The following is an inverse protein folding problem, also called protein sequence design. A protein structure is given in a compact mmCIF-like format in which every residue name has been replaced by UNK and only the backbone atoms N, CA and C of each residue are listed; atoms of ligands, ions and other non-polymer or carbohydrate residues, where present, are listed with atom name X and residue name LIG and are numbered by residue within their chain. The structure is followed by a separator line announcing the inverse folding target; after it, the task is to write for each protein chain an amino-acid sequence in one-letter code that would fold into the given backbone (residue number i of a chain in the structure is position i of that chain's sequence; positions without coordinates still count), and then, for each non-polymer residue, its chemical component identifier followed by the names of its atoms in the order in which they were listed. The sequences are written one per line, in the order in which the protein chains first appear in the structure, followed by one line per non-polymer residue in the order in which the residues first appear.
data_IF_653498053659
#
_entry.id   IF_653498053659
#
_cell.length_a   1.000
_cell.length_b   1.000
_cell.length_c   1.000
_cell.angle_alpha   90.00
_cell.angle_beta   90.00
_cell.angle_gamma   90.00
#
_symmetry.space_group_name_H-M   'P 1'
#
loop_
_entity.id
_entity.type
_entity.pdbx_description
1 polymer ?
#
# COMPACT_ATOMS: atom_id res chain seq x y z
N UNK A 1 9.76 -43.82 23.55
CA UNK A 1 9.43 -42.95 23.47
C UNK A 1 8.34 -41.96 22.61
N UNK A 2 7.73 -41.60 22.98
CA UNK A 2 6.44 -41.04 22.71
C UNK A 2 5.99 -40.32 22.00
N UNK A 3 5.47 -40.15 20.58
CA UNK A 3 5.47 -39.58 19.86
C UNK A 3 4.56 -38.27 20.01
N UNK A 4 5.05 -36.99 20.91
CA UNK A 4 4.33 -36.03 21.59
C UNK A 4 4.50 -35.17 20.87
N UNK A 5 5.41 -34.53 19.69
CA UNK A 5 6.27 -33.32 19.44
C UNK A 5 5.27 -32.74 18.09
N UNK A 6 4.32 -34.19 17.15
CA UNK A 6 3.77 -33.63 15.98
C UNK A 6 2.23 -32.70 16.40
N UNK A 7 1.75 -33.36 17.25
CA UNK A 7 0.79 -32.75 17.85
C UNK A 7 0.69 -30.99 18.20
N UNK A 8 1.96 -30.88 19.05
CA UNK A 8 1.95 -29.52 19.38
C UNK A 8 2.58 -28.27 18.27
N UNK A 9 2.90 -29.10 16.92
CA UNK A 9 3.62 -28.71 15.52
C UNK A 9 1.88 -28.43 15.33
N UNK A 10 1.29 -29.05 15.29
CA UNK A 10 0.06 -29.13 14.36
C UNK A 10 -1.06 -28.43 14.96
N UNK A 11 -1.25 -28.40 16.54
CA UNK A 11 -1.89 -27.42 17.30
C UNK A 11 -1.35 -25.84 16.99
N UNK A 12 0.11 -25.88 16.73
CA UNK A 12 0.87 -24.27 16.64
C UNK A 12 0.55 -23.78 15.34
N UNK A 13 0.25 -25.02 14.42
CA UNK A 13 0.29 -24.46 12.83
C UNK A 13 -1.34 -24.03 13.09
N UNK A 14 -2.27 -25.26 13.14
CA UNK A 14 -3.49 -25.01 13.23
C UNK A 14 -3.87 -23.66 13.88
N UNK A 15 -3.26 -22.72 14.78
CA UNK A 15 -4.04 -21.55 15.50
C UNK A 15 -2.62 -20.48 15.11
N UNK A 16 -1.64 -20.44 14.65
CA UNK A 16 -0.75 -19.79 13.78
C UNK A 16 -0.95 -19.49 12.88
N UNK A 17 -1.80 -20.45 12.19
CA UNK A 17 -2.13 -20.29 10.37
C UNK A 17 -3.24 -19.72 10.17
N UNK A 18 -4.34 -19.42 10.64
CA UNK A 18 -4.87 -18.74 10.66
C UNK A 18 -5.04 -17.16 11.39
N UNK A 19 -3.73 -16.75 12.03
CA UNK A 19 -3.30 -15.66 12.27
C UNK A 19 -2.25 -15.38 11.39
N UNK A 20 -1.56 -16.22 10.91
CA UNK A 20 -0.83 -15.56 9.56
C UNK A 20 -1.77 -15.54 8.39
N UNK A 21 -2.26 -16.20 8.45
CA UNK A 21 -3.18 -16.34 6.90
C UNK A 21 -4.68 -16.22 7.71
N UNK A 22 -4.63 -14.41 7.90
CA UNK A 22 -5.82 -13.82 8.34
C UNK A 22 -5.50 -13.48 7.21
N UNK A 23 -7.03 -14.05 6.54
CA UNK A 23 -7.58 -14.03 5.14
C UNK A 23 -8.44 -12.93 5.51
N UNK A 24 -7.79 -11.26 5.42
CA UNK A 24 -8.59 -9.96 5.34
C UNK A 24 -8.97 -10.00 4.06
N UNK A 25 -10.33 -10.80 4.13
CA UNK A 25 -11.05 -10.68 2.77
C UNK A 25 -11.20 -9.53 2.49
N UNK A 26 -9.97 -9.16 1.12
CA UNK A 26 -10.66 -7.29 1.07
C UNK A 26 -11.40 -7.32 0.47
N UNK A 27 -11.89 -6.17 1.27
CA UNK A 27 -12.94 -5.40 0.99
C UNK A 27 -13.64 -5.00 -0.38
N UNK A 28 -14.51 -4.48 -0.84
CA UNK A 28 -14.69 -4.04 -2.26
C UNK A 28 -13.76 -2.66 -2.42
N UNK A 29 -13.25 -3.21 -3.88
CA UNK A 29 -11.77 -1.68 -4.03
C UNK A 29 -10.91 -2.13 -3.29
N UNK A 30 -10.67 -2.76 -2.39
CA UNK A 30 -9.82 -2.92 -1.37
C UNK A 30 -9.51 -2.28 -0.41
N UNK A 31 -11.19 -1.94 -0.04
CA UNK A 31 -11.55 -1.68 1.77
C UNK A 31 -10.91 -0.84 2.33
N UNK A 32 -10.26 -1.27 3.40
CA UNK A 32 -9.86 -0.62 4.51
C UNK A 32 -8.46 -0.08 4.24
N UNK A 33 -7.52 -1.24 3.52
CA UNK A 33 -6.41 -0.75 3.12
C UNK A 33 -6.31 -0.06 2.01
N UNK A 34 -7.04 0.02 1.17
CA UNK A 34 -7.27 1.59 0.05
C UNK A 34 -7.27 2.40 0.67
N UNK A 35 -8.58 2.65 1.88
CA UNK A 35 -8.67 3.90 2.44
C UNK A 35 -7.65 4.38 3.11
N UNK A 36 -6.75 3.65 4.13
CA UNK A 36 -5.72 3.55 4.38
C UNK A 36 -4.47 3.99 3.87
N UNK A 37 -4.33 3.77 2.41
CA UNK A 37 -3.17 3.96 1.41
C UNK A 37 -3.83 5.03 1.19
N UNK A 38 -5.01 5.50 0.79
CA UNK A 38 -5.04 6.58 0.29
C UNK A 38 -5.13 8.16 0.79
N UNK A 39 -5.47 7.88 2.40
CA UNK A 39 -5.11 8.80 3.39
C UNK A 39 -3.93 9.11 3.83
N UNK A 40 -3.13 8.11 3.94
CA UNK A 40 -1.65 7.97 4.57
C UNK A 40 -1.02 8.76 3.30
N UNK A 41 -1.05 8.88 2.26
CA UNK A 41 0.10 9.59 0.77
C UNK A 41 -0.81 10.90 0.78
N UNK A 42 -1.74 10.99 0.91
CA UNK A 42 -2.27 12.57 0.84
C UNK A 42 -1.86 12.99 2.14
N UNK A 43 -1.66 12.68 3.12
CA UNK A 43 -0.82 13.20 4.31
C UNK A 43 0.66 13.72 3.93
N UNK A 44 1.34 12.47 3.27
CA UNK A 44 2.73 12.92 3.08
C UNK A 44 2.47 13.51 2.09
N UNK A 45 1.67 13.89 0.27
CA UNK A 45 1.68 14.98 -0.35
C UNK A 45 1.03 16.18 0.50
N UNK A 46 0.32 16.33 1.93
CA UNK A 46 0.51 17.34 2.33
C UNK A 46 1.24 17.87 3.37
N UNK A 47 1.71 17.26 3.87
CA UNK A 47 3.40 17.27 4.40
C UNK A 47 4.63 17.72 4.04
N UNK A 48 4.58 17.46 2.37
CA UNK A 48 5.88 17.89 1.66
C UNK A 48 5.23 19.16 0.95
N UNK A 49 4.50 20.01 1.26
CA UNK A 49 3.65 21.00 0.84
C UNK A 49 3.84 21.72 1.95
N UNK A 50 3.27 21.69 3.03
CA UNK A 50 3.32 22.44 4.34
C UNK A 50 4.50 22.99 4.76
N UNK A 51 5.26 22.05 5.03
CA UNK A 51 7.05 21.89 5.09
C UNK A 51 7.91 22.08 4.23
N UNK A 52 7.57 22.17 3.20
CA UNK A 52 8.53 22.66 1.72
C UNK A 52 9.94 21.49 1.55
N UNK A 53 9.32 20.74 1.88
CA UNK A 53 10.07 19.15 1.89
C UNK A 53 9.87 18.17 0.96
N UNK A 54 10.60 17.38 0.53
CA UNK A 54 10.80 15.96 -0.45
C UNK A 54 9.96 15.00 -0.07
N UNK A 55 9.07 14.60 -0.71
CA UNK A 55 8.28 13.34 -0.89
C UNK A 55 8.99 12.58 0.36
N UNK A 56 10.44 12.25 -0.04
CA UNK A 56 10.83 11.37 0.74
C UNK A 56 11.35 11.73 2.19
N UNK A 57 11.36 13.10 2.49
CA UNK A 57 11.44 13.36 4.04
C UNK A 57 9.98 13.57 4.31
N UNK A 58 8.98 13.77 3.62
CA UNK A 58 7.63 13.59 4.29
C UNK A 58 7.07 11.76 4.40
N UNK A 59 7.43 11.24 3.84
CA UNK A 59 7.30 9.86 4.03
C UNK A 59 8.60 9.02 5.15
N UNK A 60 9.47 9.52 5.64
CA UNK A 60 10.06 9.70 6.80
C UNK A 60 9.31 10.27 7.94
N UNK A 61 9.01 11.08 7.94
CA UNK A 61 8.28 12.03 9.02
C UNK A 61 6.88 11.01 9.35
N UNK A 62 5.78 10.72 8.28
CA UNK A 62 5.05 9.63 8.48
C UNK A 62 5.21 8.92 9.37
N UNK A 63 6.76 8.38 8.90
CA UNK A 63 6.75 7.23 10.03
C UNK A 63 7.29 7.52 11.30
N UNK A 64 7.63 8.89 11.79
CA UNK A 64 7.96 9.18 13.40
C UNK A 64 6.77 9.68 14.03
N UNK A 65 5.14 10.19 13.39
CA UNK A 65 3.90 10.05 13.94
C UNK A 65 3.55 8.91 14.62
N UNK A 66 3.89 7.55 14.16
CA UNK A 66 3.37 6.31 14.42
C UNK A 66 4.24 6.23 15.98
N UNK A 67 3.55 5.49 16.54
CA UNK A 67 3.59 4.48 18.10
C UNK A 67 5.02 3.69 17.61
N UNK A 68 5.83 3.62 18.49
CA UNK A 68 7.38 2.99 18.17
C UNK A 68 7.24 1.35 17.97
N UNK A 69 6.43 0.71 17.87
CA UNK A 69 6.07 -0.48 17.63
C UNK A 69 5.49 -0.67 16.02
N UNK A 70 4.87 0.59 15.41
CA UNK A 70 4.95 0.66 14.02
C UNK A 70 5.78 0.88 12.90
N UNK A 71 6.92 2.23 13.47
CA UNK A 71 7.99 2.62 12.86
C UNK A 71 8.90 2.20 12.28
N UNK A 72 8.88 0.61 12.86
CA UNK A 72 10.26 -0.58 11.76
C UNK A 72 9.46 -0.78 10.38
N UNK A 73 7.73 -1.07 10.95
CA UNK A 73 7.14 -1.86 9.93
C UNK A 73 7.08 -0.55 8.90
N UNK A 74 6.99 0.78 9.09
CA UNK A 74 7.08 1.96 8.45
C UNK A 74 7.91 2.12 7.39
N UNK A 75 9.02 2.18 8.14
CA UNK A 75 10.10 2.62 7.72
C UNK A 75 10.68 1.46 6.37
N UNK A 76 10.72 0.15 6.76
CA UNK A 76 10.70 -1.08 5.86
C UNK A 76 10.12 -0.68 4.40
N UNK A 77 8.43 -0.28 4.72
CA UNK A 77 7.43 -0.22 3.95
C UNK A 77 7.91 1.12 2.64
N UNK A 78 8.48 2.21 3.59
CA UNK A 78 9.40 3.74 2.65
C UNK A 78 10.30 2.99 1.74
N UNK A 79 11.37 1.66 2.57
CA UNK A 79 12.31 1.45 1.76
C UNK A 79 12.07 0.61 0.57
N UNK A 80 10.91 -0.39 0.75
CA UNK A 80 10.15 -1.13 -0.38
C UNK A 80 8.75 0.20 -1.52
N UNK A 81 8.65 0.47 -0.88
CA UNK A 81 7.91 0.89 -1.73
C UNK A 81 7.55 2.44 -1.70
N UNK A 82 8.65 2.99 -1.69
CA UNK A 82 8.74 4.64 -1.90
C UNK A 82 9.36 4.81 -3.12
N UNK A 83 9.93 3.86 -3.85
CA UNK A 83 10.64 4.11 -5.22
C UNK A 83 9.50 4.66 -5.99
N UNK A 84 8.09 3.87 -6.10
CA UNK A 84 7.39 3.99 -6.90
C UNK A 84 6.01 5.33 -6.20
N UNK A 85 5.66 5.41 -5.16
CA UNK A 85 5.55 6.68 -4.16
C UNK A 85 6.14 7.77 -4.68
N UNK A 86 7.14 7.96 -4.62
CA UNK A 86 8.20 9.66 -5.16
C UNK A 86 7.89 9.57 -6.51
N UNK A 87 8.02 8.56 -7.12
CA UNK A 87 7.69 8.81 -9.10
C UNK A 87 6.44 8.87 -9.15
N UNK A 88 5.51 8.79 -8.43
CA UNK A 88 4.14 8.68 -8.66
C UNK A 88 3.77 10.47 -8.61
N UNK A 89 4.30 10.71 -7.21
CA UNK A 89 4.10 12.04 -7.18
C UNK A 89 4.90 13.11 -7.43
N UNK A 90 5.97 13.11 -8.31
CA UNK A 90 7.23 13.66 -8.77
C UNK A 90 6.04 13.80 -10.27
N UNK A 91 5.40 12.25 -10.91
CA UNK A 91 4.68 12.95 -12.01
C UNK A 91 3.48 13.45 -11.67
N UNK A 92 3.11 13.84 -10.18
CA UNK A 92 1.46 14.73 -9.87
C UNK A 92 0.44 13.85 -9.86
N UNK A 93 1.20 12.24 -9.83
CA UNK A 93 -0.37 11.53 -9.91
C UNK A 93 -1.00 12.07 -8.61
N UNK A 94 -2.59 11.61 -8.65
CA UNK A 94 -2.95 11.56 -7.26
C UNK A 94 -2.64 10.33 -5.73
N UNK A 95 -3.18 10.06 -4.61
CA UNK A 95 -2.66 9.24 -3.83
C UNK A 95 -3.61 8.41 -4.63
N UNK A 96 -4.66 8.14 -4.92
CA UNK A 96 -5.71 7.05 -5.30
C UNK A 96 -4.71 6.49 -6.66
N UNK A 97 -4.26 7.10 -7.58
CA UNK A 97 -3.29 6.24 -8.79
C UNK A 97 -2.91 5.69 -8.44
N UNK A 98 -1.79 6.16 -7.56
CA UNK A 98 -0.77 5.32 -6.62
C UNK A 98 -0.71 4.39 -5.80
N UNK A 99 -2.21 4.54 -4.88
CA UNK A 99 -2.49 3.26 -4.27
C UNK A 99 -2.68 2.44 -5.29
N UNK A 100 -3.46 2.74 -6.38
CA UNK A 100 -3.78 1.38 -7.65
C UNK A 100 -2.59 1.39 -8.01
N UNK A 101 -1.30 1.60 -8.48
CA UNK A 101 -0.10 1.47 -8.84
C UNK A 101 0.45 -0.34 -7.47
N UNK A 102 0.33 0.22 -6.86
CA UNK A 102 0.85 -0.81 -5.35
C UNK A 102 -0.51 -1.53 -5.48
N UNK A 103 -1.34 -1.85 -6.19
CA UNK A 103 -2.42 -2.75 -6.03
C UNK A 103 -3.29 -2.75 -4.81
N UNK A 104 -2.76 -2.15 -4.15
CA UNK A 104 -3.60 -1.88 -2.38
C UNK A 104 -5.06 -1.32 -2.82
N UNK A 105 -5.62 -0.47 -3.86
CA UNK A 105 -6.86 -0.30 -4.45
C UNK A 105 -7.11 -0.74 -5.65
N UNK A 106 -8.10 -1.49 -5.25
CA UNK A 106 -8.51 -2.32 -6.80
C UNK A 106 -9.96 -1.72 -7.14
N UNK A 107 -10.18 -2.05 -8.48
CA UNK A 107 -11.71 -1.68 -9.28
C UNK A 107 -11.96 -2.97 -8.66
N UNK A 108 -13.61 -3.13 -8.37
CA UNK A 108 -14.65 -4.25 -8.60
C UNK A 108 -15.71 -3.58 -8.95
N UNK A 109 -16.81 -4.71 -9.65
CA UNK A 109 -17.50 -4.30 -10.45
C UNK A 109 -18.40 -2.92 -11.54
N UNK A 110 -17.32 -2.48 -11.70
CA UNK A 110 -17.38 -1.08 -12.40
C UNK A 110 -17.15 0.30 -11.68
N UNK A 111 -16.90 0.06 -10.30
CA UNK A 111 -17.55 0.94 -9.64
C UNK A 111 -15.56 1.53 -8.78
N UNK A 112 -14.95 2.55 -9.52
CA UNK A 112 -14.07 3.21 -9.09
C UNK A 112 -14.33 3.95 -7.71
N UNK A 113 -12.99 3.45 -7.10
CA UNK A 113 -13.26 4.71 -5.62
C UNK A 113 -11.92 5.88 -6.10
N UNK A 114 -12.63 7.00 -5.99
CA UNK A 114 -11.69 7.95 -6.06
C UNK A 114 -11.79 8.75 -4.31
N UNK A 115 -11.07 9.11 -3.56
CA UNK A 115 -10.30 10.11 -3.25
C UNK A 115 -10.33 11.22 -2.99
N UNK A 116 -9.44 11.50 -4.13
CA UNK A 116 -9.32 13.03 -4.43
C UNK A 116 -9.30 13.27 -5.82
N UNK A 117 -10.10 14.09 -6.27
CA UNK A 117 -9.86 14.84 -7.70
C UNK A 117 -9.37 14.33 -8.64
N UNK A 118 -9.53 14.22 -9.60
CA UNK A 118 -8.40 13.64 -11.38
C UNK A 118 -7.60 15.10 -11.42
N UNK A 119 -6.36 14.60 -11.50
CA UNK A 119 -5.20 15.95 -11.43
C UNK A 119 -5.59 16.74 -13.11
N UNK A 120 -6.23 15.35 -13.87
CA UNK A 120 -5.67 15.82 -15.36
C UNK A 120 -7.31 15.45 -15.52
N UNK A 121 -8.01 16.13 -17.13
CA UNK A 121 -8.95 15.78 -17.82
C UNK A 121 -9.15 14.20 -18.44
N UNK A 122 -7.94 13.63 -18.28
CA UNK A 122 -8.25 12.23 -18.61
C UNK A 122 -8.75 11.60 -18.65
N UNK A 123 -9.20 10.71 -19.82
CA UNK A 123 -10.47 9.56 -19.74
C UNK A 123 -9.96 8.29 -19.39
N UNK A 124 -8.44 8.43 -18.95
CA UNK A 124 -7.78 6.79 -18.25
C UNK A 124 -7.76 6.61 -17.00
N UNK A 125 -8.74 5.62 -16.90
CA UNK A 125 -9.22 5.32 -15.46
C UNK A 125 -8.05 4.98 -14.33
N UNK A 126 -8.42 5.15 -13.05
CA UNK A 126 -7.01 5.17 -12.05
C UNK A 126 -6.55 3.80 -12.55
N UNK A 127 -7.31 2.63 -12.43
CA UNK A 127 -6.98 1.51 -12.81
C UNK A 127 -5.54 1.49 -14.04
N UNK A 128 -5.95 1.96 -15.08
CA UNK A 128 -4.65 1.78 -16.23
C UNK A 128 -3.32 2.94 -16.00
N UNK A 129 -3.81 4.26 -14.71
CA UNK A 129 -3.00 5.34 -14.57
C UNK A 129 -2.03 4.60 -13.55
N UNK A 130 -2.79 3.55 -12.62
CA UNK A 130 -1.94 2.90 -11.76
C UNK A 130 -1.21 1.64 -12.04
N UNK A 131 -1.71 1.30 -13.40
CA UNK A 131 -0.83 0.38 -14.33
C UNK A 131 0.65 0.70 -14.86
N UNK A 132 0.17 2.16 -15.67
CA UNK A 132 1.13 2.87 -15.99
C UNK A 132 1.99 3.13 -15.35
N UNK A 133 1.45 3.59 -13.81
CA UNK A 133 2.77 3.91 -12.81
C UNK A 133 3.34 2.83 -12.63
N UNK A 134 2.96 1.56 -12.26
CA UNK A 134 4.13 0.28 -11.79
C UNK A 134 4.32 -0.44 -12.78
N UNK A 135 4.09 -0.40 -14.02
CA UNK A 135 4.77 -0.79 -15.16
C UNK A 135 6.65 -0.53 -15.29
N UNK A 136 6.60 0.85 -14.59
CA UNK A 136 8.18 1.68 -14.61
C UNK A 136 9.04 1.00 -13.68
N UNK A 137 8.28 0.63 -12.51
CA UNK A 137 9.18 0.04 -11.37
C UNK A 137 8.99 -1.98 -11.41
N UNK A 138 10.00 -2.55 -12.62
CA UNK A 138 9.34 -3.99 -12.62
C UNK A 138 9.73 -4.83 -11.26
N UNK A 139 11.18 -4.45 -10.45
CA UNK A 139 11.32 -4.65 -9.17
C UNK A 139 10.35 -5.02 -8.37
N UNK A 140 9.16 -4.16 -8.57
CA UNK A 140 7.74 -4.14 -7.44
C UNK A 140 6.70 -4.95 -8.29
N UNK A 141 7.09 -4.93 -9.22
CA UNK A 141 5.89 -6.07 -10.38
C UNK A 141 5.75 -7.21 -10.16
N UNK A 142 7.00 -7.99 -9.57
CA UNK A 142 7.09 -9.54 -9.38
C UNK A 142 6.16 -9.60 -8.18
N UNK A 143 6.71 -8.97 -6.86
CA UNK A 143 6.46 -9.03 -5.66
C UNK A 143 4.76 -8.64 -5.15
N UNK A 144 4.07 -7.91 -6.01
CA UNK A 144 3.03 -6.96 -6.08
C UNK A 144 1.70 -8.13 -6.93
N UNK A 145 2.47 -8.83 -7.80
CA UNK A 145 1.59 -10.49 -7.92
C UNK A 145 1.49 -11.70 -7.45
N UNK A 146 2.39 -11.51 -6.88
CA UNK A 146 2.53 -12.57 -5.39
C UNK A 146 1.59 -13.13 -4.29
N UNK A 147 0.30 -11.95 -4.14
CA UNK A 147 -0.41 -11.82 -3.29
C UNK A 147 -2.40 -11.60 -3.52
#
# INVERSE_FOLDING_TARGET
MSNMGLGWICLLLAVFFPVVNGSMARGVNGGNDCLICTLVLGVVENLSIVYNESIVESLERTCNYLPPQFKIYCKEAVEFLGPIIIDGFEKKETPDVICHGLKICTDAAGHECRLFPPRSSSRISLAQSGSNLRDRHPELRSLLTST
#
